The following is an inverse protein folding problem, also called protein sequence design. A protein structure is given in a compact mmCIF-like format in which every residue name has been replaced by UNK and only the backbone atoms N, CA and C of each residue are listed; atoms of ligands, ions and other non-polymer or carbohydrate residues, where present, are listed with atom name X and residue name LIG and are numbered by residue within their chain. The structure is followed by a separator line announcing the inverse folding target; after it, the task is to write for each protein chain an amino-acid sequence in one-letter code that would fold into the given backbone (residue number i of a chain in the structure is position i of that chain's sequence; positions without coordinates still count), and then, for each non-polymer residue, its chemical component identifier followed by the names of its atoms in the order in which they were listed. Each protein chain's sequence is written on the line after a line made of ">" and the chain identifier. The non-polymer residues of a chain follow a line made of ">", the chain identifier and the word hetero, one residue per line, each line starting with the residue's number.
data_IF_414612603397
#
_entry.id   IF_414612603397
#
_cell.length_a   1.000
_cell.length_b   1.000
_cell.length_c   1.000
_cell.angle_alpha   90.00
_cell.angle_beta   90.00
_cell.angle_gamma   90.00
#
_symmetry.space_group_name_H-M   'P 1'
#
loop_
_entity.id
_entity.type
_entity.pdbx_description
1 polymer ?
#
# COMPACT_ATOMS: atom_id res chain seq x y z
N UNK A 1 -44.21 -9.48 18.11
CA UNK A 1 -43.82 -8.40 18.59
C UNK A 1 -42.44 -8.38 18.68
N UNK A 2 -42.07 -7.36 17.45
CA UNK A 2 -40.66 -7.08 17.20
C UNK A 2 -40.70 -5.04 16.76
N UNK A 3 -40.05 -5.04 18.00
CA UNK A 3 -39.93 -3.48 17.96
C UNK A 3 -38.76 -2.97 16.76
N UNK A 4 -39.33 -1.83 16.11
CA UNK A 4 -38.61 -1.06 15.40
C UNK A 4 -38.08 -0.56 15.94
N UNK A 5 -36.93 -0.06 15.72
CA UNK A 5 -35.79 0.43 15.97
C UNK A 5 -36.12 1.96 15.06
N UNK A 6 -35.98 3.08 15.50
CA UNK A 6 -35.59 4.13 14.05
C UNK A 6 -34.37 4.31 13.79
N UNK A 7 -33.98 4.51 12.42
CA UNK A 7 -32.65 5.13 11.80
C UNK A 7 -32.43 6.86 12.47
N UNK A 8 -31.66 6.77 12.93
CA UNK A 8 -31.37 8.59 13.21
C UNK A 8 -30.46 8.51 12.06
N UNK A 9 -30.43 10.25 11.84
CA UNK A 9 -30.16 10.71 11.02
C UNK A 9 -28.74 10.58 10.70
N UNK A 10 -28.07 10.54 9.57
CA UNK A 10 -27.08 10.92 9.56
C UNK A 10 -26.73 12.01 9.17
N UNK A 11 -25.79 12.65 10.59
CA UNK A 11 -24.92 14.01 10.59
C UNK A 11 -24.00 14.23 9.28
N UNK A 12 -24.37 15.29 8.43
CA UNK A 12 -23.68 16.25 7.75
C UNK A 12 -22.46 16.93 8.17
N UNK A 13 -21.48 16.26 8.75
CA UNK A 13 -20.44 16.76 9.21
C UNK A 13 -19.85 16.22 8.28
N UNK A 14 -19.51 17.06 6.98
CA UNK A 14 -18.06 16.35 5.88
C UNK A 14 -17.23 17.06 6.01
N UNK A 15 -15.82 16.69 6.83
CA UNK A 15 -15.06 17.61 6.34
C UNK A 15 -13.89 16.59 5.03
N UNK A 16 -14.51 17.30 3.66
CA UNK A 16 -13.45 16.94 2.77
C UNK A 16 -13.03 15.78 2.25
N UNK A 17 -13.99 15.33 1.75
CA UNK A 17 -12.99 14.77 -0.04
C UNK A 17 -11.92 13.93 0.62
N UNK A 18 -12.28 13.13 1.29
CA UNK A 18 -11.38 11.54 1.38
C UNK A 18 -11.54 10.85 0.35
N UNK A 19 -10.02 10.88 -0.76
CA UNK A 19 -9.76 10.17 -2.07
C UNK A 19 -9.36 8.55 -1.28
N UNK A 20 -10.73 7.82 -1.95
CA UNK A 20 -10.70 6.46 -1.72
C UNK A 20 -8.79 6.05 -1.38
N UNK A 21 -8.02 6.37 0.08
CA UNK A 21 -6.76 6.27 0.00
C UNK A 21 -7.06 4.71 0.91
N UNK A 22 -6.07 3.48 0.58
CA UNK A 22 -6.27 2.74 0.78
C UNK A 22 -6.17 2.22 2.07
N UNK A 23 -7.13 2.24 3.39
CA UNK A 23 -6.72 2.25 4.60
C UNK A 23 -5.96 0.80 4.61
N UNK A 24 -4.79 1.28 4.75
CA UNK A 24 -3.66 0.10 4.48
C UNK A 24 -3.52 -0.42 6.36
N UNK A 25 -4.11 -1.83 6.43
CA UNK A 25 -3.99 -2.80 6.99
C UNK A 25 -2.70 -2.49 8.71
N UNK A 26 -3.22 -1.24 8.97
CA UNK A 26 -2.49 -1.10 10.70
C UNK A 26 -3.35 -1.30 11.55
N UNK A 27 -3.01 -1.67 12.68
CA UNK A 27 -2.91 -2.03 13.53
C UNK A 27 -2.32 -0.98 14.65
N UNK A 28 -2.26 -0.01 14.03
CA UNK A 28 -1.89 1.31 14.89
C UNK A 28 -0.49 1.85 14.53
N UNK A 29 0.18 1.21 13.93
CA UNK A 29 1.31 1.81 13.54
C UNK A 29 2.24 2.70 12.24
N UNK A 30 3.11 2.71 12.08
CA UNK A 30 3.76 3.35 10.75
C UNK A 30 3.87 1.98 9.55
N UNK A 31 3.48 2.00 8.69
CA UNK A 31 3.34 0.38 7.66
C UNK A 31 4.46 1.28 6.96
N UNK A 32 5.86 0.03 6.88
CA UNK A 32 6.90 -0.08 6.55
C UNK A 32 6.42 -0.39 4.95
N UNK A 33 6.62 0.26 4.13
CA UNK A 33 6.60 -0.14 2.08
C UNK A 33 8.04 -1.10 2.06
N UNK A 34 7.95 -1.66 1.30
CA UNK A 34 9.03 -2.69 0.85
C UNK A 34 8.62 -2.31 -0.76
N UNK A 35 9.57 -1.95 -2.08
CA UNK A 35 9.22 -2.43 -3.08
C UNK A 35 10.55 -3.15 -3.94
N UNK A 36 9.93 -3.69 -5.03
CA UNK A 36 10.41 -5.05 -5.46
C UNK A 36 11.52 -4.03 -6.74
N UNK A 37 12.64 -4.00 -6.91
CA UNK A 37 13.70 -3.27 -8.14
C UNK A 37 13.37 -3.65 -9.40
N UNK A 38 12.71 -5.41 -9.19
CA UNK A 38 12.78 -6.32 -10.63
C UNK A 38 11.55 -6.66 -10.51
N UNK A 39 11.02 -6.86 -12.21
CA UNK A 39 9.59 -7.15 -12.12
C UNK A 39 9.38 -8.79 -11.44
N UNK A 40 8.39 -9.68 -11.09
CA UNK A 40 8.52 -10.98 -11.07
C UNK A 40 7.53 -11.54 -11.75
N UNK A 41 7.51 -13.13 -11.95
CA UNK A 41 6.24 -13.44 -12.72
C UNK A 41 4.93 -13.41 -11.34
N UNK A 42 3.74 -12.68 -12.40
CA UNK A 42 2.74 -12.38 -12.27
C UNK A 42 1.94 -13.70 -11.78
N UNK A 43 2.01 -14.81 -11.92
CA UNK A 43 1.76 -16.21 -11.88
C UNK A 43 1.82 -16.51 -10.36
N UNK A 44 2.98 -16.48 -9.86
CA UNK A 44 2.99 -16.01 -8.37
C UNK A 44 1.65 -15.95 -7.54
N UNK A 45 1.21 -16.97 -6.83
CA UNK A 45 0.54 -16.37 -5.94
C UNK A 45 0.93 -15.84 -4.57
N UNK A 46 0.35 -16.29 -2.92
CA UNK A 46 0.60 -15.74 -1.89
C UNK A 46 2.19 -16.53 -1.86
N UNK A 47 1.95 -17.91 -1.39
CA UNK A 47 3.19 -18.82 -0.93
C UNK A 47 4.96 -17.98 -1.85
N UNK A 48 4.35 -18.16 -3.75
CA UNK A 48 5.36 -17.54 -3.88
C UNK A 48 6.21 -16.38 -4.04
N UNK A 49 5.00 -15.24 -3.33
CA UNK A 49 5.32 -13.78 -3.52
C UNK A 49 5.88 -14.25 -1.88
N UNK A 50 5.70 -14.75 -1.23
CA UNK A 50 5.94 -14.97 0.41
C UNK A 50 7.62 -15.47 0.28
N UNK A 51 8.24 -16.68 -0.77
CA UNK A 51 9.05 -17.14 -0.81
C UNK A 51 10.07 -15.92 -1.42
N UNK A 52 9.08 -15.27 -2.69
CA UNK A 52 10.01 -13.72 -3.54
C UNK A 52 10.67 -12.66 -2.27
N UNK A 53 9.24 -12.40 -1.27
CA UNK A 53 9.92 -11.52 -0.41
C UNK A 53 11.41 -12.14 0.44
N UNK A 54 11.64 -13.65 0.90
CA UNK A 54 13.04 -13.53 1.97
C UNK A 54 13.89 -14.30 0.54
N UNK A 55 13.63 -14.12 -1.00
CA UNK A 55 14.80 -14.14 -1.85
C UNK A 55 15.52 -12.91 -2.39
N UNK A 56 14.19 -11.76 -2.09
CA UNK A 56 14.51 -10.63 -3.28
C UNK A 56 15.27 -9.42 -1.93
N UNK A 57 14.13 -9.13 -1.07
CA UNK A 57 14.70 -8.43 0.39
C UNK A 57 15.18 -8.59 1.43
N UNK A 58 15.65 -10.44 1.40
CA UNK A 58 16.26 -11.14 2.80
C UNK A 58 15.34 -10.33 3.81
N UNK A 59 14.15 -10.68 4.05
CA UNK A 59 13.33 -10.46 5.07
C UNK A 59 12.27 -10.76 5.36
N UNK A 60 11.59 -11.33 6.62
CA UNK A 60 10.12 -12.32 7.20
C UNK A 60 9.36 -11.57 6.00
N UNK A 61 8.27 -12.04 5.27
CA UNK A 61 6.68 -11.72 4.78
C UNK A 61 5.78 -11.56 5.94
N UNK A 62 5.86 -12.50 7.14
CA UNK A 62 5.49 -12.24 7.63
C UNK A 62 5.35 -10.93 9.09
N UNK A 63 6.66 -9.85 8.66
CA UNK A 63 6.69 -8.84 9.60
C UNK A 63 5.65 -7.65 9.33
N UNK A 64 4.62 -7.66 8.98
CA UNK A 64 3.71 -6.98 9.01
C UNK A 64 4.19 -5.83 7.93
N UNK A 65 5.12 -5.69 7.15
CA UNK A 65 5.03 -4.83 6.03
C UNK A 65 4.29 -4.96 4.81
N UNK A 66 4.58 -3.96 4.17
CA UNK A 66 3.98 -4.55 2.75
C UNK A 66 4.77 -4.32 1.53
N UNK A 67 4.70 -5.70 1.11
CA UNK A 67 5.86 -5.87 -0.08
C UNK A 67 4.87 -5.83 -1.64
N UNK A 68 5.44 -4.64 -1.84
CA UNK A 68 5.26 -4.04 -3.64
C UNK A 68 5.73 -4.81 -4.64
N UNK A 69 5.43 -5.37 -5.98
CA UNK A 69 5.30 -6.03 -6.67
C UNK A 69 5.08 -5.35 -8.17
N UNK A 70 5.98 -5.44 -8.88
CA UNK A 70 5.52 -5.25 -10.51
C UNK A 70 5.56 -6.65 -11.40
N UNK A 71 4.28 -6.44 -12.77
CA UNK A 71 3.97 -7.51 -13.90
C UNK A 71 6.01 -6.78 -14.54
N UNK A 72 6.03 -7.20 -15.26
CA UNK A 72 7.47 -6.78 -16.71
C UNK A 72 6.68 -5.85 -17.48
N UNK A 73 5.48 -6.18 -17.97
CA UNK A 73 4.49 -4.88 -18.90
C UNK A 73 4.63 -3.55 -18.00
N UNK A 74 4.34 -3.63 -16.16
CA UNK A 74 3.97 -2.20 -15.61
C UNK A 74 2.50 -2.21 -15.39
N UNK A 75 1.95 -2.72 -15.99
CA UNK A 75 0.26 -2.70 -15.96
C UNK A 75 -0.52 -3.03 -14.72
N UNK A 76 0.37 -3.85 -14.05
CA UNK A 76 -0.19 -4.45 -12.50
C UNK A 76 0.57 -4.61 -11.66
N UNK A 77 0.32 -4.48 -10.53
CA UNK A 77 0.69 -4.67 -9.06
C UNK A 77 0.08 -5.62 -8.30
N UNK A 78 0.93 -6.30 -7.42
CA UNK A 78 0.60 -7.35 -6.38
C UNK A 78 1.02 -6.44 -4.91
N UNK A 79 0.69 -6.37 -3.55
CA UNK A 79 0.86 -6.30 -2.50
C UNK A 79 0.56 -7.43 -1.87
N UNK A 80 1.48 -7.64 -1.01
CA UNK A 80 1.60 -8.76 0.13
C UNK A 80 1.54 -8.42 1.07
N UNK A 81 0.66 -8.57 1.99
CA UNK A 81 1.05 -8.25 3.90
C UNK A 81 0.33 -9.31 4.70
N UNK A 82 1.15 -9.32 5.67
CA UNK A 82 0.70 -10.58 6.81
C UNK A 82 -0.34 -9.32 7.96
N UNK A 83 -1.26 -9.26 8.51
CA UNK A 83 -2.37 -8.65 8.90
C UNK A 83 -2.22 -9.34 10.24
N UNK A 84 -1.61 -10.48 10.73
CA UNK A 84 -1.26 -11.18 12.16
C UNK A 84 -2.43 -12.04 11.76
N UNK A 85 -3.33 -12.35 11.72
CA UNK A 85 -4.16 -13.01 11.11
C UNK A 85 -4.07 -13.94 9.66
N UNK A 86 -3.94 -13.38 8.60
CA UNK A 86 -3.38 -14.25 7.11
C UNK A 86 -3.10 -13.60 6.45
N UNK A 87 -2.09 -14.18 5.32
CA UNK A 87 -1.64 -13.55 4.19
C UNK A 87 -2.56 -12.68 3.61
N UNK A 88 -2.47 -11.47 3.15
CA UNK A 88 -3.25 -10.35 2.26
C UNK A 88 -2.45 -10.75 1.25
N UNK A 89 -3.25 -10.45 0.09
CA UNK A 89 -2.53 -10.21 -1.17
C UNK A 89 -3.66 -9.30 -2.52
N UNK A 90 -3.07 -8.09 -2.43
CA UNK A 90 -4.28 -7.38 -3.23
C UNK A 90 -3.72 -7.18 -4.58
N UNK A 91 -4.42 -7.58 -5.82
CA UNK A 91 -3.63 -7.48 -6.72
C UNK A 91 -4.38 -6.47 -7.80
N UNK A 92 -4.19 -5.34 -8.17
CA UNK A 92 -4.45 -4.29 -9.37
C UNK A 92 -3.45 -4.42 -10.70
N UNK A 93 -5.00 -4.51 -11.41
CA UNK A 93 -4.15 -3.73 -12.83
C UNK A 93 -4.91 -2.32 -13.31
N UNK A 94 -3.63 -1.49 -14.52
CA UNK A 94 -4.29 -0.49 -14.76
C UNK A 94 -4.89 -1.21 -16.33
N UNK A 95 -6.12 -0.42 -16.78
CA UNK A 95 -6.42 -0.87 -18.06
C UNK A 95 -5.50 0.06 -19.15
N UNK A 96 -5.18 1.19 -19.10
CA UNK A 96 -4.61 1.83 -19.99
C UNK A 96 -3.53 3.12 -19.92
N UNK A 97 -3.07 2.55 -18.56
CA UNK A 97 -1.80 2.92 -18.24
C UNK A 97 -1.04 1.84 -17.57
N UNK A 98 0.49 2.47 -17.13
CA UNK A 98 1.66 1.63 -16.71
C UNK A 98 1.79 2.57 -14.99
N UNK A 99 1.87 1.29 -14.38
CA UNK A 99 3.02 2.27 -13.02
C UNK A 99 3.83 2.86 -13.03
N UNK A 100 4.31 3.90 -12.57
CA UNK A 100 5.77 4.39 -12.47
C UNK A 100 6.71 3.71 -11.45
N UNK A 101 7.96 3.00 -12.20
CA UNK A 101 8.43 2.01 -11.00
C UNK A 101 10.09 2.33 -11.10
N UNK A 102 10.96 2.25 -10.02
CA UNK A 102 11.59 2.83 -9.75
C UNK A 102 12.67 1.94 -10.64
N UNK A 103 13.90 2.98 -11.09
CA UNK A 103 14.86 2.41 -11.74
C UNK A 103 15.44 0.89 -11.02
N UNK A 104 15.82 0.19 -11.89
CA UNK A 104 16.65 -1.27 -10.99
C UNK A 104 18.02 -0.86 -10.54
N UNK A 105 18.05 -0.20 -9.21
CA UNK A 105 19.09 0.07 -8.63
C UNK A 105 19.17 -0.82 -7.85
N UNK A 106 20.21 -2.11 -7.34
CA UNK A 106 20.51 -3.03 -7.43
C UNK A 106 19.94 -2.48 -5.20
N UNK A 107 19.05 -3.71 -4.74
CA UNK A 107 18.76 -3.26 -3.60
C UNK A 107 17.58 -2.89 -2.86
N UNK A 108 16.82 -2.86 -2.05
CA UNK A 108 15.27 -2.99 -1.84
C UNK A 108 15.12 -1.16 -1.49
N UNK A 109 14.26 -0.79 -2.24
CA UNK A 109 13.41 1.00 -2.09
C UNK A 109 12.55 0.48 -1.07
N UNK A 110 12.58 1.36 -0.29
CA UNK A 110 11.53 1.78 0.89
C UNK A 110 10.46 2.94 -0.34
N UNK A 111 9.09 3.00 0.58
CA UNK A 111 8.25 4.30 0.48
C UNK A 111 7.27 4.41 1.31
N UNK A 112 7.12 5.80 1.81
CA UNK A 112 5.82 6.10 2.56
C UNK A 112 4.36 5.57 2.20
N UNK A 113 3.10 5.58 3.03
CA UNK A 113 2.31 5.27 2.82
C UNK A 113 1.53 6.22 1.87
N UNK A 114 1.92 7.38 1.89
CA UNK A 114 2.25 8.21 0.80
C UNK A 114 2.14 7.90 -0.75
N UNK A 115 3.33 7.81 -0.72
CA UNK A 115 3.68 6.94 -2.06
C UNK A 115 3.30 6.37 -2.31
N UNK A 116 2.71 5.20 -1.89
CA UNK A 116 2.23 3.91 -2.13
C UNK A 116 0.94 3.79 -2.66
N UNK A 117 -0.11 5.37 -1.52
CA UNK A 117 -0.98 5.53 -1.89
C UNK A 117 -1.08 5.87 -3.51
N UNK A 118 -0.23 7.16 -4.06
CA UNK A 118 -0.14 7.56 -5.40
C UNK A 118 0.27 6.38 -5.95
N UNK A 119 0.84 5.48 -5.83
CA UNK A 119 1.49 4.37 -6.61
C UNK A 119 0.39 3.44 -7.28
N UNK A 120 -0.58 3.18 -6.32
CA UNK A 120 -1.78 2.17 -6.30
C UNK A 120 -2.46 3.24 -7.36
N UNK A 121 -3.08 4.30 -7.06
CA UNK A 121 -3.65 5.09 -7.63
C UNK A 121 -3.18 5.48 -9.14
N UNK A 122 -2.28 4.71 -9.22
CA UNK A 122 -1.41 4.92 -10.76
C UNK A 122 -0.72 6.35 -11.07
N UNK A 123 -0.49 7.00 -10.10
CA UNK A 123 0.05 8.51 -10.18
C UNK A 123 1.73 7.75 -10.17
N UNK A 124 2.05 9.31 -10.69
CA UNK A 124 3.87 9.22 -10.22
C UNK A 124 4.11 9.09 -9.17
N UNK A 125 4.43 8.30 -7.95
CA UNK A 125 4.45 8.40 -6.43
C UNK A 125 6.23 9.10 -6.19
N UNK A 126 6.71 9.52 -7.37
CA UNK A 126 8.17 9.72 -6.78
C UNK A 126 7.87 11.41 -7.00
N UNK A 127 6.81 11.66 -7.34
CA UNK A 127 6.33 13.43 -7.26
C UNK A 127 5.51 14.08 -5.76
N UNK A 128 5.39 13.04 -5.45
CA UNK A 128 4.84 12.87 -3.69
C UNK A 128 5.52 13.03 -2.55
N UNK A 129 5.86 13.88 -2.14
CA UNK A 129 6.86 14.37 -0.78
C UNK A 129 5.73 14.31 -0.01
N UNK A 130 6.63 13.72 0.97
CA UNK A 130 5.75 13.53 2.94
C UNK A 130 6.65 14.82 3.20
N UNK A 131 5.58 15.83 3.65
CA UNK A 131 5.85 16.98 4.82
C UNK A 131 6.08 16.20 6.03
N UNK A 132 7.29 16.47 6.81
CA UNK A 132 7.33 16.25 7.85
C UNK A 132 6.71 17.21 8.96
N UNK A 133 5.90 16.60 9.43
CA UNK A 133 4.88 17.22 10.50
C UNK A 133 6.08 17.96 11.53
N UNK A 134 6.48 19.49 11.48
CA UNK A 134 7.14 19.75 11.94
C UNK A 134 5.85 20.42 13.53
N UNK A 135 6.39 20.06 14.68
CA UNK A 135 5.63 20.21 15.99
C UNK A 135 5.82 21.80 15.85
N UNK A 136 4.57 22.54 16.30
CA UNK A 136 4.79 23.63 16.49
C UNK A 136 5.16 23.61 17.84
N UNK A 137 6.48 24.37 18.22
CA UNK A 137 6.97 24.92 19.64
C UNK A 137 6.65 25.85 20.38
N UNK A 138 5.47 26.65 19.87
CA UNK A 138 4.58 27.43 20.98
C UNK A 138 3.26 27.23 19.97
N UNK A 139 2.56 27.37 21.41
CA UNK A 139 1.64 27.67 21.12
C UNK A 139 0.95 29.24 21.29
N UNK A 140 0.47 29.61 20.26
CA UNK A 140 0.50 31.51 20.31
C UNK A 140 -0.43 31.94 21.86
#
# INVERSE_FOLDING_TARGET
>A
MLALVPMRPVDASDPGGTGCGIVMFSHGGPVKVYVATRPVDFRKGIDGLALAVQEMFGLDPFCGAVFVFRSKRADRIKLLVWDQTGMVLVHKRLEDARFVWPQVQGGVMRMSSAQLAALFEGLDWRLVRSERARRPLVAG
#
